data_IF_946153506935
#
_entry.id   IF_946153506935
#
_cell.length_a   1.000
_cell.length_b   1.000
_cell.length_c   1.000
_cell.angle_alpha   90.00
_cell.angle_beta   90.00
_cell.angle_gamma   90.00
#
_symmetry.space_group_name_H-M   'P 1'
#
loop_
_entity.id
_entity.type
_entity.pdbx_description
1 polymer ?
2 polymer ?
3 polymer ?
4 non-polymer ?
5 non-polymer ?
6 water ?
#
loop_
_entity_poly.entity_id
_entity_poly.type
_entity_poly.pdbx_seq_one_letter_code
_entity_poly.pdbx_strand_id
1 'polydeoxyribonucleotide' '(DA)(DG)(DG)(DA)(DC)(DC)(DOC)' ?
2 'polydeoxyribonucleotide' '(DT)(EDA)(DG)(DG)(DG)(DT)(DC)(DC)(DT)' ?
#
# COMPACT_ATOMS: atom_id res chain seq x y z
N UNK C 26 -18.21 18.37 -7.31
CA UNK C 26 -16.76 18.85 -7.30
C UNK C 26 -15.86 18.53 -6.03
N UNK C 27 -15.97 19.25 -4.87
CA UNK C 27 -15.02 19.06 -3.70
C UNK C 27 -15.17 17.76 -2.79
N UNK C 28 -14.12 17.03 -2.67
CA UNK C 28 -14.19 15.81 -2.01
C UNK C 28 -13.59 15.83 -0.65
N UNK C 29 -14.06 14.93 0.21
CA UNK C 29 -13.40 14.55 1.50
C UNK C 29 -12.98 13.15 1.48
N UNK C 30 -11.68 12.92 1.40
CA UNK C 30 -11.08 11.56 1.23
C UNK C 30 -10.25 11.25 2.46
N UNK C 31 -10.32 10.02 2.92
CA UNK C 31 -9.49 9.55 4.03
C UNK C 31 -8.50 8.44 3.51
N UNK C 32 -7.28 8.51 3.95
CA UNK C 32 -6.31 7.47 3.77
C UNK C 32 -5.98 6.82 5.16
N UNK C 33 -6.16 5.53 5.24
CA UNK C 33 -5.93 4.77 6.48
C UNK C 33 -4.70 3.93 6.25
N UNK C 34 -3.74 3.96 7.17
CA UNK C 34 -2.41 3.39 6.99
C UNK C 34 -1.97 2.84 8.31
N UNK C 35 -1.92 1.54 8.41
CA UNK C 35 -1.71 0.86 9.67
C UNK C 35 -0.29 0.90 10.13
N UNK C 36 -0.11 0.84 11.45
CA UNK C 36 1.22 0.75 12.05
C UNK C 36 1.94 -0.60 11.86
N UNK C 37 3.19 -0.53 11.39
CA UNK C 37 4.08 -1.62 11.28
C UNK C 37 3.35 -2.86 11.10
N UNK C 38 2.54 -2.89 10.05
CA UNK C 38 1.50 -3.97 9.82
C UNK C 38 1.94 -5.42 10.12
N UNK C 39 3.00 -5.90 9.53
CA UNK C 39 3.32 -7.32 9.76
C UNK C 39 3.68 -7.55 11.22
N UNK C 40 4.41 -6.57 11.76
CA UNK C 40 4.84 -6.72 13.16
C UNK C 40 3.70 -6.73 14.03
N UNK C 41 2.70 -5.84 13.80
CA UNK C 41 1.49 -5.82 14.58
C UNK C 41 0.85 -7.12 14.54
N UNK C 42 0.77 -7.71 13.39
CA UNK C 42 0.02 -8.97 13.36
C UNK C 42 0.78 -10.03 14.22
N UNK C 43 2.10 -10.00 14.20
CA UNK C 43 2.87 -11.03 14.93
C UNK C 43 2.88 -10.75 16.42
N UNK C 44 2.96 -9.47 16.87
CA UNK C 44 2.70 -9.13 18.28
C UNK C 44 1.32 -9.49 18.82
N UNK C 45 0.25 -9.39 18.05
CA UNK C 45 -1.06 -9.92 18.44
C UNK C 45 -1.00 -11.44 18.51
N UNK C 46 -0.35 -12.16 17.60
CA UNK C 46 -0.34 -13.61 17.68
C UNK C 46 0.38 -14.17 18.93
N UNK C 47 1.50 -13.57 19.27
CA UNK C 47 2.30 -13.94 20.37
C UNK C 47 2.55 -12.71 21.23
N UNK C 48 1.72 -12.49 22.23
CA UNK C 48 1.84 -11.31 23.11
C UNK C 48 3.21 -11.16 23.72
N UNK C 49 3.98 -12.23 23.86
CA UNK C 49 5.31 -12.08 24.46
C UNK C 49 6.25 -11.25 23.62
N UNK C 50 5.91 -10.99 22.37
CA UNK C 50 6.72 -10.07 21.58
C UNK C 50 6.39 -8.59 21.82
N UNK C 51 5.28 -8.24 22.42
CA UNK C 51 5.09 -6.84 22.73
C UNK C 51 6.23 -6.32 23.64
N UNK C 52 6.40 -4.99 23.63
CA UNK C 52 7.40 -4.26 24.41
C UNK C 52 8.89 -4.72 24.17
N UNK C 53 9.05 -5.70 23.28
CA UNK C 53 10.34 -6.10 22.80
C UNK C 53 10.54 -5.54 21.40
N UNK C 54 11.74 -5.13 21.06
CA UNK C 54 11.95 -4.61 19.73
C UNK C 54 11.91 -5.82 18.83
N UNK C 55 11.07 -5.78 17.81
CA UNK C 55 10.68 -6.92 16.96
C UNK C 55 10.85 -6.51 15.51
N UNK C 56 11.55 -7.36 14.81
CA UNK C 56 11.62 -7.36 13.36
C UNK C 56 10.97 -8.57 12.66
N UNK C 57 10.45 -8.39 11.43
CA UNK C 57 9.82 -9.49 10.68
C UNK C 57 10.71 -9.72 9.52
N UNK C 58 11.19 -10.92 9.41
CA UNK C 58 12.25 -11.23 8.49
C UNK C 58 11.73 -12.07 7.31
N UNK C 59 12.29 -11.81 6.13
CA UNK C 59 11.98 -12.54 4.97
C UNK C 59 13.35 -12.66 4.36
N UNK C 60 13.86 -13.86 4.36
CA UNK C 60 15.16 -14.11 3.76
C UNK C 60 16.14 -13.27 4.56
N UNK C 61 16.95 -12.42 3.90
CA UNK C 61 17.87 -11.58 4.62
C UNK C 61 17.37 -10.17 4.73
N UNK C 62 16.08 -10.02 4.71
CA UNK C 62 15.52 -8.68 4.77
C UNK C 62 14.55 -8.55 5.99
N UNK C 63 14.76 -7.55 6.79
CA UNK C 63 13.86 -7.18 7.88
C UNK C 63 12.85 -6.24 7.27
N UNK C 64 11.72 -6.81 6.89
CA UNK C 64 10.93 -6.08 5.95
C UNK C 64 10.29 -4.95 6.77
N UNK C 65 10.01 -5.18 8.06
CA UNK C 65 9.44 -4.10 8.92
C UNK C 65 9.68 -4.46 10.36
N UNK C 66 9.55 -3.46 11.25
CA UNK C 66 9.85 -3.64 12.68
C UNK C 66 8.93 -2.79 13.53
N UNK C 67 8.64 -3.20 14.78
CA UNK C 67 7.69 -2.45 15.55
C UNK C 67 8.33 -1.11 16.03
N UNK C 68 7.62 -0.22 16.70
CA UNK C 68 8.18 1.08 16.99
C UNK C 68 9.26 1.02 18.07
N UNK C 69 9.23 0.04 19.01
CA UNK C 69 10.35 -0.19 20.00
C UNK C 69 11.66 -0.41 19.21
N UNK C 70 11.56 -1.13 18.08
CA UNK C 70 12.75 -1.37 17.28
C UNK C 70 13.26 -0.13 16.51
N UNK C 71 12.34 0.65 16.01
CA UNK C 71 12.78 1.81 15.27
C UNK C 71 13.48 2.92 16.20
N UNK C 72 13.23 2.87 17.51
CA UNK C 72 13.88 3.77 18.49
C UNK C 72 15.39 3.52 18.52
N UNK C 73 15.73 2.23 18.36
CA UNK C 73 17.03 1.66 18.29
C UNK C 73 17.72 1.74 16.91
N UNK C 74 17.25 2.62 16.01
CA UNK C 74 17.82 2.69 14.64
C UNK C 74 17.43 1.65 13.58
N UNK C 75 16.75 0.57 13.95
CA UNK C 75 16.21 -0.40 12.88
C UNK C 75 15.28 0.37 11.96
N UNK C 76 15.47 0.26 10.66
CA UNK C 76 14.62 0.93 9.66
C UNK C 76 13.99 -0.15 8.79
N UNK C 77 12.93 0.25 8.09
CA UNK C 77 12.14 -0.65 7.24
C UNK C 77 13.01 -1.13 6.14
N UNK C 78 12.99 -2.41 5.87
CA UNK C 78 13.87 -2.93 4.83
C UNK C 78 15.37 -2.74 5.04
N UNK C 79 15.89 -2.97 6.22
CA UNK C 79 17.33 -3.20 6.36
C UNK C 79 17.58 -4.63 6.04
N UNK C 80 18.80 -5.01 5.68
CA UNK C 80 19.25 -6.42 5.82
C UNK C 80 19.26 -6.77 7.29
N UNK C 81 19.15 -8.05 7.59
CA UNK C 81 19.30 -8.56 8.93
C UNK C 81 20.61 -8.08 9.51
N UNK C 82 21.68 -8.04 8.74
CA UNK C 82 22.98 -7.82 9.32
C UNK C 82 23.05 -6.41 9.91
N UNK C 83 22.96 -5.44 9.01
CA UNK C 83 22.81 -4.08 9.35
C UNK C 83 21.90 -3.90 10.57
N UNK C 84 20.85 -4.71 10.70
CA UNK C 84 19.76 -4.48 11.66
C UNK C 84 20.06 -5.01 13.04
N UNK C 85 20.85 -6.08 13.10
CA UNK C 85 21.26 -6.67 14.36
C UNK C 85 22.63 -6.08 14.91
N UNK C 86 23.38 -5.36 14.08
CA UNK C 86 24.50 -4.52 14.54
C UNK C 86 24.11 -2.99 14.76
N UNK C 87 22.87 -2.63 14.42
CA UNK C 87 22.26 -1.43 14.97
C UNK C 87 21.55 -1.76 16.26
N UNK C 88 21.17 -3.01 16.43
CA UNK C 88 20.41 -3.39 17.57
C UNK C 88 20.49 -4.87 17.73
N UNK C 89 21.54 -5.35 18.36
CA UNK C 89 21.70 -6.82 18.50
C UNK C 89 20.62 -7.48 19.39
N UNK C 90 20.01 -6.72 20.35
CA UNK C 90 18.90 -7.33 21.12
C UNK C 90 17.53 -7.50 20.28
N UNK C 91 17.56 -7.38 18.97
CA UNK C 91 16.32 -7.48 18.18
C UNK C 91 15.77 -8.90 18.04
N UNK C 92 14.54 -9.21 18.44
CA UNK C 92 13.83 -10.44 18.06
C UNK C 92 13.35 -10.46 16.54
N UNK C 93 13.50 -11.60 15.87
CA UNK C 93 13.11 -11.76 14.49
C UNK C 93 12.12 -12.85 14.36
N UNK C 94 11.00 -12.64 13.66
CA UNK C 94 10.10 -13.76 13.29
C UNK C 94 9.99 -13.78 11.79
N UNK C 95 9.80 -14.95 11.23
CA UNK C 95 9.75 -15.10 9.83
C UNK C 95 8.41 -14.65 9.23
N UNK C 96 8.43 -13.84 8.19
CA UNK C 96 7.18 -13.41 7.59
C UNK C 96 6.99 -13.71 6.10
N UNK C 97 7.58 -14.83 5.66
CA UNK C 97 7.64 -15.20 4.33
C UNK C 97 6.32 -15.62 3.85
N UNK C 98 5.58 -16.27 4.70
CA UNK C 98 4.25 -16.76 4.47
C UNK C 98 3.23 -15.62 4.90
N UNK C 99 2.53 -15.02 3.95
CA UNK C 99 1.77 -13.82 4.08
C UNK C 99 0.40 -14.14 4.42
N UNK C 100 -0.02 -15.40 4.54
CA UNK C 100 -1.41 -15.77 4.71
C UNK C 100 -2.15 -14.97 5.76
N UNK C 101 -1.60 -14.89 6.96
CA UNK C 101 -2.23 -14.18 8.04
C UNK C 101 -2.24 -12.63 7.86
N UNK C 102 -1.22 -12.05 7.24
CA UNK C 102 -1.25 -10.65 6.90
C UNK C 102 -2.33 -10.37 5.85
N UNK C 103 -2.48 -11.31 4.92
CA UNK C 103 -3.47 -11.13 3.88
C UNK C 103 -4.82 -11.20 4.46
N UNK C 104 -5.06 -12.13 5.32
CA UNK C 104 -6.40 -12.24 5.93
C UNK C 104 -6.77 -11.00 6.77
N UNK C 105 -5.83 -10.51 7.54
CA UNK C 105 -6.11 -9.35 8.35
C UNK C 105 -6.34 -8.16 7.45
N UNK C 106 -5.60 -8.07 6.34
CA UNK C 106 -5.69 -6.95 5.42
C UNK C 106 -7.14 -6.87 4.78
N UNK C 107 -7.77 -7.98 4.47
CA UNK C 107 -9.15 -8.01 3.95
C UNK C 107 -10.16 -7.72 5.08
N UNK C 108 -9.91 -8.21 6.33
CA UNK C 108 -10.78 -7.81 7.44
C UNK C 108 -10.83 -6.31 7.59
N UNK C 109 -9.70 -5.66 7.47
CA UNK C 109 -9.62 -4.19 7.52
C UNK C 109 -10.37 -3.48 6.45
N UNK C 110 -10.19 -3.92 5.22
CA UNK C 110 -10.87 -3.33 4.12
C UNK C 110 -12.36 -3.53 4.27
N UNK C 111 -12.81 -4.75 4.68
CA UNK C 111 -14.25 -5.02 4.76
C UNK C 111 -14.88 -4.20 5.87
N UNK C 112 -14.13 -3.94 6.95
CA UNK C 112 -14.70 -3.06 8.00
C UNK C 112 -14.89 -1.66 7.43
N UNK C 113 -13.92 -1.11 6.72
CA UNK C 113 -14.00 0.23 6.22
C UNK C 113 -15.17 0.25 5.15
N UNK C 114 -15.41 -0.82 4.39
CA UNK C 114 -16.50 -0.88 3.38
C UNK C 114 -17.86 -0.70 4.05
N UNK C 115 -17.90 -1.02 5.33
CA UNK C 115 -19.10 -0.84 6.07
C UNK C 115 -19.47 0.65 6.32
N UNK C 116 -18.50 1.52 6.46
CA UNK C 116 -18.72 2.92 6.61
C UNK C 116 -19.15 3.46 5.25
N UNK C 117 -18.45 3.15 4.16
CA UNK C 117 -18.82 3.63 2.85
C UNK C 117 -18.32 2.57 1.83
N UNK C 118 -19.16 2.10 0.90
CA UNK C 118 -18.83 0.97 0.06
C UNK C 118 -17.64 1.13 -0.86
N UNK C 119 -17.16 2.30 -1.15
CA UNK C 119 -16.17 2.47 -2.17
C UNK C 119 -14.80 2.61 -1.49
N UNK C 120 -14.12 1.45 -1.37
CA UNK C 120 -12.83 1.45 -0.70
C UNK C 120 -11.80 0.97 -1.62
N UNK C 121 -10.74 1.73 -1.76
CA UNK C 121 -9.65 1.39 -2.60
C UNK C 121 -8.44 0.92 -1.72
N UNK C 122 -7.96 -0.27 -1.93
CA UNK C 122 -6.75 -0.76 -1.30
C UNK C 122 -5.45 -0.33 -2.02
N UNK C 123 -4.35 -0.19 -1.30
CA UNK C 123 -3.07 -0.04 -1.82
C UNK C 123 -2.14 -0.86 -0.95
N UNK C 124 -1.65 -1.94 -1.50
CA UNK C 124 -0.91 -2.95 -0.78
C UNK C 124 -1.71 -3.53 0.32
N UNK C 125 -1.09 -4.19 1.32
CA UNK C 125 -1.91 -4.93 2.30
C UNK C 125 -2.39 -4.05 3.41
N UNK C 126 -1.85 -2.80 3.54
CA UNK C 126 -2.19 -2.09 4.75
C UNK C 126 -2.62 -0.67 4.56
N UNK C 127 -2.96 -0.28 3.34
CA UNK C 127 -3.53 1.05 3.08
C UNK C 127 -4.89 0.96 2.33
N UNK C 128 -5.84 1.79 2.78
CA UNK C 128 -7.12 1.94 2.12
C UNK C 128 -7.44 3.43 1.93
N UNK C 129 -8.10 3.79 0.85
CA UNK C 129 -8.64 5.04 0.66
C UNK C 129 -10.15 4.85 0.66
N UNK C 130 -10.86 5.85 1.17
CA UNK C 130 -12.28 5.86 1.22
C UNK C 130 -12.78 7.27 0.89
N UNK C 131 -13.79 7.41 0.01
CA UNK C 131 -14.28 8.67 -0.38
C UNK C 131 -15.43 8.92 0.60
N UNK C 132 -15.24 9.81 1.51
CA UNK C 132 -16.19 10.09 2.52
C UNK C 132 -17.14 11.21 2.11
N UNK C 133 -17.01 11.68 0.89
CA UNK C 133 -17.79 12.82 0.49
C UNK C 133 -19.34 12.72 0.74
N UNK C 134 -19.93 11.56 0.43
CA UNK C 134 -21.39 11.39 0.60
C UNK C 134 -21.72 11.31 2.00
N UNK C 135 -20.89 10.63 2.77
CA UNK C 135 -21.13 10.44 4.22
C UNK C 135 -21.03 11.79 5.00
N UNK C 136 -20.03 12.60 4.72
CA UNK C 136 -19.95 13.90 5.34
C UNK C 136 -21.20 14.80 5.06
N UNK C 137 -21.59 14.91 3.80
CA UNK C 137 -22.73 15.68 3.43
C UNK C 137 -24.03 15.09 4.08
N UNK C 138 -24.17 13.80 4.20
CA UNK C 138 -25.35 13.34 4.85
C UNK C 138 -25.28 13.68 6.35
N UNK C 139 -24.12 13.66 6.99
CA UNK C 139 -24.10 14.06 8.43
C UNK C 139 -24.38 15.53 8.59
N UNK C 140 -23.88 16.36 7.66
CA UNK C 140 -24.12 17.80 7.72
C UNK C 140 -25.54 18.15 7.60
N UNK C 141 -26.37 17.42 6.88
CA UNK C 141 -27.72 17.81 6.71
C UNK C 141 -28.50 17.33 7.91
N UNK C 142 -27.96 16.38 8.68
CA UNK C 142 -28.58 15.95 9.95
C UNK C 142 -28.48 16.99 11.06
N UNK C 143 -27.47 17.87 11.03
CA UNK C 143 -27.30 18.87 12.09
C UNK C 143 -28.21 20.00 11.78
N UNK C 144 -28.77 20.59 12.84
CA UNK C 144 -29.60 21.83 12.77
C UNK C 144 -28.67 23.07 12.76
N UNK C 145 -29.17 24.20 12.24
CA UNK C 145 -28.28 25.39 11.96
C UNK C 145 -27.77 26.01 13.30
N UNK C 146 -26.93 25.31 14.05
CA UNK C 146 -26.67 25.76 15.43
C UNK C 146 -25.58 24.95 16.01
N UNK C 147 -25.74 23.63 16.03
CA UNK C 147 -24.67 22.71 16.50
C UNK C 147 -23.50 22.63 15.48
N UNK C 148 -23.74 23.19 14.28
CA UNK C 148 -22.72 23.46 13.28
C UNK C 148 -21.54 24.40 13.69
N UNK C 149 -21.79 25.18 14.68
CA UNK C 149 -20.81 25.98 15.28
C UNK C 149 -20.08 25.20 16.37
N UNK C 150 -20.63 24.05 16.81
CA UNK C 150 -19.95 23.19 17.76
C UNK C 150 -19.04 22.06 17.11
N UNK C 151 -18.95 22.00 15.78
CA UNK C 151 -18.16 21.00 15.05
C UNK C 151 -16.70 21.19 15.46
N UNK C 152 -16.09 20.12 15.89
CA UNK C 152 -14.74 20.19 16.19
C UNK C 152 -13.98 19.15 15.45
N UNK C 153 -12.71 19.31 15.53
CA UNK C 153 -11.82 18.37 14.93
C UNK C 153 -11.51 17.20 15.82
N UNK C 154 -11.23 16.09 15.20
CA UNK C 154 -10.66 14.93 15.96
C UNK C 154 -9.21 14.59 15.44
N UNK C 155 -8.26 14.66 16.31
CA UNK C 155 -6.89 14.52 15.90
C UNK C 155 -6.15 15.87 15.64
N UNK C 156 -5.00 15.79 14.92
CA UNK C 156 -4.23 16.95 14.68
C UNK C 156 -4.74 17.69 13.48
N UNK C 157 -4.41 18.95 13.38
CA UNK C 157 -4.61 19.76 12.15
C UNK C 157 -3.26 20.09 11.53
N UNK C 158 -3.02 19.66 10.28
CA UNK C 158 -1.63 19.82 9.71
C UNK C 158 -1.29 21.34 9.84
N UNK C 159 -0.02 21.55 10.14
CA UNK C 159 0.62 22.78 10.26
C UNK C 159 -0.03 23.66 11.27
N UNK C 160 -0.79 23.06 12.19
CA UNK C 160 -1.34 23.79 13.30
C UNK C 160 -2.23 24.91 12.80
N UNK C 161 -2.83 24.73 11.63
CA UNK C 161 -3.63 25.76 11.00
C UNK C 161 -4.93 26.03 11.80
N UNK C 162 -5.32 27.28 11.92
CA UNK C 162 -6.55 27.72 12.51
C UNK C 162 -7.75 27.33 11.66
N UNK C 163 -8.80 26.90 12.33
CA UNK C 163 -9.99 26.51 11.69
C UNK C 163 -10.93 27.76 11.59
N UNK C 164 -11.74 27.76 10.57
CA UNK C 164 -12.67 28.86 10.39
C UNK C 164 -13.94 28.17 10.23
N UNK C 165 -14.74 28.21 11.26
CA UNK C 165 -16.03 27.46 11.27
C UNK C 165 -17.04 28.01 10.35
N UNK C 166 -16.77 29.14 9.65
CA UNK C 166 -17.68 29.59 8.64
C UNK C 166 -17.24 29.14 7.30
N UNK C 167 -16.16 28.38 7.21
CA UNK C 167 -15.68 27.91 5.88
C UNK C 167 -16.24 26.55 5.63
N UNK C 168 -17.14 26.47 4.69
CA UNK C 168 -17.83 25.20 4.50
C UNK C 168 -16.77 23.97 4.31
N UNK C 169 -15.64 24.25 3.66
CA UNK C 169 -14.63 23.26 3.38
C UNK C 169 -13.96 22.80 4.66
N UNK C 170 -13.68 23.74 5.55
CA UNK C 170 -13.14 23.39 6.88
C UNK C 170 -14.12 22.47 7.57
N UNK C 171 -15.37 22.91 7.58
CA UNK C 171 -16.40 22.11 8.25
C UNK C 171 -16.42 20.62 7.78
N UNK C 172 -16.40 20.49 6.49
CA UNK C 172 -16.55 19.14 5.91
C UNK C 172 -15.35 18.30 6.22
N UNK C 173 -14.20 18.91 6.09
CA UNK C 173 -12.96 18.21 6.45
C UNK C 173 -12.95 17.80 7.96
N UNK C 174 -13.49 18.66 8.81
CA UNK C 174 -13.56 18.27 10.19
C UNK C 174 -14.48 17.13 10.42
N UNK C 175 -15.63 17.14 9.75
CA UNK C 175 -16.60 16.04 9.93
C UNK C 175 -15.85 14.76 9.43
N UNK C 176 -15.07 14.96 8.37
CA UNK C 176 -14.23 13.88 7.80
C UNK C 176 -13.17 13.39 8.78
N UNK C 177 -12.63 14.26 9.61
CA UNK C 177 -11.78 13.84 10.69
C UNK C 177 -12.49 12.99 11.74
N UNK C 178 -13.68 13.31 12.01
CA UNK C 178 -14.49 12.53 12.93
C UNK C 178 -14.83 11.15 12.39
N UNK C 179 -15.17 11.02 11.12
CA UNK C 179 -15.46 9.72 10.52
C UNK C 179 -14.18 8.86 10.66
N UNK C 180 -13.04 9.50 10.42
CA UNK C 180 -11.73 8.86 10.53
C UNK C 180 -11.44 8.31 11.83
N UNK C 181 -11.75 9.08 12.85
CA UNK C 181 -11.52 8.67 14.26
C UNK C 181 -12.42 7.52 14.56
N UNK C 182 -13.63 7.53 14.05
CA UNK C 182 -14.57 6.35 14.21
C UNK C 182 -14.08 5.07 13.51
N UNK C 183 -13.46 5.21 12.37
CA UNK C 183 -12.95 4.08 11.64
C UNK C 183 -11.71 3.52 12.41
N UNK C 184 -10.90 4.40 12.98
CA UNK C 184 -9.79 3.90 13.68
C UNK C 184 -10.19 3.23 14.98
N UNK C 185 -11.19 3.81 15.63
CA UNK C 185 -11.67 3.20 16.86
C UNK C 185 -12.27 1.79 16.62
N UNK C 186 -13.06 1.70 15.56
CA UNK C 186 -13.62 0.46 15.20
C UNK C 186 -12.49 -0.59 14.82
N UNK C 187 -11.48 -0.18 14.07
CA UNK C 187 -10.39 -1.07 13.72
C UNK C 187 -9.78 -1.63 14.94
N UNK C 188 -9.66 -0.75 15.96
CA UNK C 188 -9.09 -1.14 17.24
C UNK C 188 -9.99 -2.09 18.04
N UNK C 189 -11.24 -1.73 18.22
CA UNK C 189 -12.18 -2.46 18.97
C UNK C 189 -12.55 -3.77 18.35
N UNK C 190 -12.65 -3.82 17.03
CA UNK C 190 -13.06 -5.00 16.30
C UNK C 190 -11.97 -5.90 15.88
N UNK C 191 -10.83 -5.35 15.48
CA UNK C 191 -9.77 -6.22 14.94
C UNK C 191 -8.50 -6.12 15.75
N UNK C 192 -8.41 -5.23 16.71
CA UNK C 192 -7.24 -5.20 17.59
C UNK C 192 -6.09 -4.38 16.88
N UNK C 193 -6.38 -3.63 15.81
CA UNK C 193 -5.32 -3.03 15.10
C UNK C 193 -5.25 -1.50 15.24
N UNK C 194 -4.06 -1.02 15.40
CA UNK C 194 -3.89 0.46 15.41
C UNK C 194 -3.41 0.97 14.06
N UNK C 195 -3.56 2.25 13.77
CA UNK C 195 -3.25 2.85 12.45
C UNK C 195 -3.36 4.34 12.41
N UNK C 196 -2.77 4.95 11.41
CA UNK C 196 -2.91 6.41 11.18
C UNK C 196 -3.96 6.65 10.11
N UNK C 197 -4.49 7.89 10.09
CA UNK C 197 -5.42 8.27 9.04
C UNK C 197 -5.06 9.69 8.62
N UNK C 198 -5.30 10.03 7.37
CA UNK C 198 -5.14 11.35 6.88
C UNK C 198 -6.39 11.77 6.21
N UNK C 199 -6.88 12.99 6.45
CA UNK C 199 -8.07 13.47 5.77
C UNK C 199 -7.70 14.70 4.95
N UNK C 200 -8.06 14.66 3.64
CA UNK C 200 -7.81 15.75 2.73
C UNK C 200 -8.75 15.72 1.56
N UNK C 201 -8.57 16.67 0.62
CA UNK C 201 -9.52 16.87 -0.44
C UNK C 201 -9.21 15.99 -1.71
N UNK C 202 -8.13 15.24 -1.75
CA UNK C 202 -7.92 14.22 -2.82
C UNK C 202 -7.04 13.12 -2.29
N UNK C 203 -6.78 12.09 -3.09
CA UNK C 203 -6.04 10.98 -2.56
C UNK C 203 -4.54 11.32 -2.28
N UNK C 204 -3.85 11.98 -3.21
CA UNK C 204 -2.46 12.39 -2.99
C UNK C 204 -2.28 13.03 -1.63
N UNK C 205 -3.07 14.04 -1.34
CA UNK C 205 -2.86 14.85 -0.12
C UNK C 205 -3.24 14.00 1.19
N UNK C 206 -4.35 13.28 1.09
CA UNK C 206 -4.70 12.43 2.17
C UNK C 206 -3.61 11.42 2.48
N UNK C 207 -2.94 10.97 1.43
CA UNK C 207 -1.89 10.01 1.69
C UNK C 207 -0.54 10.67 2.24
N UNK C 208 -0.26 11.83 1.73
CA UNK C 208 0.88 12.56 2.24
C UNK C 208 0.62 12.95 3.62
N UNK C 209 -0.61 13.35 3.94
CA UNK C 209 -0.83 13.90 5.33
C UNK C 209 -1.05 12.83 6.41
N UNK C 210 -1.36 11.60 6.00
CA UNK C 210 -1.51 10.52 6.96
C UNK C 210 -0.22 10.14 7.69
N UNK C 211 0.93 10.36 7.10
CA UNK C 211 2.18 10.11 7.76
C UNK C 211 2.71 11.27 8.60
N UNK C 212 2.02 12.38 8.76
CA UNK C 212 2.75 13.53 9.48
C UNK C 212 2.92 13.19 10.97
N UNK C 213 1.99 12.53 11.54
CA UNK C 213 2.07 12.08 12.97
C UNK C 213 2.00 10.60 13.14
N UNK C 214 3.17 10.02 13.38
CA UNK C 214 3.40 8.73 12.67
C UNK C 214 2.83 7.85 13.34
N UNK C 215 3.13 7.61 14.65
CA UNK C 215 2.61 6.26 15.25
C UNK C 215 1.07 6.01 15.33
N UNK C 216 0.25 6.52 16.15
CA UNK C 216 -1.22 5.76 15.94
C UNK C 216 -2.10 6.99 16.15
N UNK C 217 -2.11 7.86 15.18
CA UNK C 217 -2.73 9.06 15.21
C UNK C 217 -3.29 9.49 13.88
N UNK C 218 -3.90 10.68 13.82
CA UNK C 218 -4.51 11.14 12.55
C UNK C 218 -4.37 12.61 12.38
N UNK C 219 -4.34 13.04 11.16
CA UNK C 219 -4.11 14.45 10.81
C UNK C 219 -5.12 14.84 9.70
N UNK C 220 -5.54 16.09 9.69
CA UNK C 220 -6.42 16.61 8.71
C UNK C 220 -5.78 17.79 8.06
N UNK C 221 -5.87 17.85 6.71
CA UNK C 221 -5.25 18.96 5.91
C UNK C 221 -6.31 19.99 5.48
N UNK C 222 -6.17 21.21 5.93
CA UNK C 222 -7.10 22.27 5.40
C UNK C 222 -6.47 22.91 4.13
N UNK C 223 -7.26 23.38 3.17
CA UNK C 223 -6.70 23.72 1.87
C UNK C 223 -5.60 24.78 1.93
N UNK C 224 -5.61 25.67 2.89
CA UNK C 224 -4.60 26.76 2.95
C UNK C 224 -3.27 26.25 3.19
N UNK C 225 -3.16 25.02 3.61
CA UNK C 225 -1.79 24.50 4.01
C UNK C 225 -1.28 23.49 2.96
N UNK C 226 -1.99 23.29 1.85
CA UNK C 226 -1.61 22.38 0.83
C UNK C 226 -0.19 22.60 0.30
N UNK C 227 0.13 23.82 -0.01
CA UNK C 227 1.45 24.07 -0.56
C UNK C 227 2.54 23.77 0.57
N UNK C 228 2.27 24.12 1.80
CA UNK C 228 3.20 23.87 2.88
C UNK C 228 3.48 22.36 2.95
N UNK C 229 2.44 21.52 2.82
CA UNK C 229 2.66 20.06 2.88
C UNK C 229 3.50 19.64 1.68
N UNK C 230 3.14 20.15 0.51
CA UNK C 230 3.78 19.60 -0.68
C UNK C 230 5.26 20.03 -0.66
N UNK C 231 5.51 21.27 -0.23
CA UNK C 231 6.88 21.76 -0.19
C UNK C 231 7.60 21.22 1.01
N UNK C 232 6.92 20.46 1.92
CA UNK C 232 7.67 19.96 3.07
C UNK C 232 8.50 18.74 2.53
N UNK C 233 8.08 18.20 1.41
CA UNK C 233 8.85 17.03 0.82
C UNK C 233 10.29 17.43 0.32
N UNK C 234 11.28 16.52 0.41
CA UNK C 234 12.67 16.87 0.14
C UNK C 234 13.21 16.34 -1.13
N UNK C 235 12.48 15.39 -1.67
CA UNK C 235 12.69 14.99 -3.07
C UNK C 235 11.48 14.44 -3.83
N UNK C 236 11.42 14.69 -5.13
CA UNK C 236 10.27 14.45 -5.90
C UNK C 236 9.92 12.99 -5.91
N UNK C 237 10.84 12.12 -5.55
CA UNK C 237 10.55 10.73 -5.31
C UNK C 237 9.50 10.47 -4.25
N UNK C 238 9.38 11.43 -3.39
CA UNK C 238 8.44 11.30 -2.31
C UNK C 238 7.05 11.55 -2.76
N UNK C 239 6.87 12.00 -3.98
CA UNK C 239 5.49 12.16 -4.40
C UNK C 239 4.90 10.77 -4.94
N UNK C 240 3.88 10.26 -4.31
CA UNK C 240 3.28 9.05 -4.77
C UNK C 240 2.91 9.19 -6.26
N UNK C 241 3.38 8.32 -7.10
CA UNK C 241 3.22 8.58 -8.48
C UNK C 241 4.55 8.76 -9.19
N UNK C 242 5.60 9.24 -8.56
CA UNK C 242 6.89 9.32 -9.21
C UNK C 242 7.77 8.21 -8.62
N UNK C 243 8.14 7.25 -9.43
CA UNK C 243 8.94 6.12 -8.93
C UNK C 243 10.44 6.19 -8.99
N UNK C 244 11.09 5.03 -8.94
CA UNK C 244 12.57 4.97 -9.12
C UNK C 244 13.02 5.42 -10.54
N UNK C 245 12.32 5.03 -11.63
CA UNK C 245 12.75 5.50 -12.95
C UNK C 245 12.42 6.93 -13.28
N UNK C 246 11.23 7.46 -13.13
CA UNK C 246 10.93 8.89 -13.44
C UNK C 246 11.75 9.88 -12.67
N UNK C 247 12.04 9.53 -11.42
CA UNK C 247 12.90 10.33 -10.55
C UNK C 247 14.30 10.46 -11.17
N UNK C 248 14.89 9.33 -11.60
CA UNK C 248 16.26 9.37 -12.25
C UNK C 248 16.18 10.18 -13.53
N UNK C 249 15.09 10.05 -14.26
CA UNK C 249 14.92 10.95 -15.36
C UNK C 249 14.86 12.42 -14.89
N UNK C 250 14.12 12.79 -13.79
CA UNK C 250 13.77 14.19 -13.62
C UNK C 250 15.03 14.85 -13.28
N UNK C 251 15.87 14.13 -12.56
CA UNK C 251 17.20 14.52 -12.28
C UNK C 251 18.05 14.84 -13.49
N UNK C 252 18.28 13.83 -14.30
CA UNK C 252 19.09 14.06 -15.50
C UNK C 252 18.73 15.43 -16.09
N UNK C 253 17.53 15.95 -15.85
CA UNK C 253 17.25 17.33 -16.31
C UNK C 253 17.49 18.56 -15.41
N UNK C 254 18.20 18.45 -14.29
CA UNK C 254 18.06 19.45 -13.21
C UNK C 254 16.83 19.60 -12.23
N UNK C 255 15.78 18.73 -12.35
CA UNK C 255 14.57 18.86 -11.50
C UNK C 255 14.71 18.01 -10.25
N UNK C 256 15.05 18.65 -9.15
CA UNK C 256 15.30 18.04 -7.86
C UNK C 256 14.28 18.31 -6.77
N UNK C 257 13.72 19.52 -6.62
CA UNK C 257 12.77 19.81 -5.57
C UNK C 257 11.38 19.78 -6.13
N UNK C 258 10.38 19.72 -5.27
CA UNK C 258 9.04 19.84 -5.75
C UNK C 258 8.80 21.17 -6.52
N UNK C 259 9.37 22.31 -6.09
CA UNK C 259 9.27 23.55 -6.74
C UNK C 259 9.91 23.51 -8.11
N UNK C 260 11.09 22.94 -8.26
CA UNK C 260 11.73 22.76 -9.70
C UNK C 260 10.68 22.09 -10.58
N UNK C 261 10.05 21.02 -10.10
CA UNK C 261 9.07 20.29 -10.97
C UNK C 261 7.87 21.21 -11.30
N UNK C 262 7.44 22.03 -10.36
CA UNK C 262 6.30 22.92 -10.51
C UNK C 262 6.52 23.99 -11.57
N UNK C 263 7.72 24.55 -11.51
CA UNK C 263 8.12 25.60 -12.43
C UNK C 263 8.78 25.10 -13.73
N UNK C 264 9.02 23.82 -13.93
CA UNK C 264 9.75 23.40 -15.11
C UNK C 264 8.81 23.42 -16.36
N UNK C 265 9.40 23.46 -17.59
CA UNK C 265 8.63 23.74 -18.80
C UNK C 265 7.67 22.63 -19.12
N UNK C 266 6.40 22.98 -19.23
CA UNK C 266 5.46 21.87 -19.56
C UNK C 266 5.83 21.14 -20.92
N UNK C 267 6.27 21.91 -21.90
CA UNK C 267 6.66 21.39 -23.21
C UNK C 267 7.82 20.30 -23.16
N UNK C 268 8.96 20.71 -22.54
CA UNK C 268 10.20 19.92 -22.72
C UNK C 268 9.93 18.61 -21.97
N UNK C 269 9.26 18.74 -20.79
CA UNK C 269 8.76 17.62 -19.95
C UNK C 269 7.82 16.80 -20.79
N UNK C 270 6.95 17.51 -21.55
CA UNK C 270 5.85 16.84 -22.30
C UNK C 270 6.52 15.91 -23.28
N UNK C 271 7.56 16.45 -23.91
CA UNK C 271 8.31 15.75 -24.94
C UNK C 271 9.55 15.02 -24.42
N UNK C 272 9.43 14.20 -23.43
CA UNK C 272 10.56 13.56 -22.82
C UNK C 272 10.00 12.30 -22.03
N UNK C 273 8.86 12.49 -21.28
CA UNK C 273 8.25 11.47 -20.44
C UNK C 273 6.94 11.04 -21.02
N UNK C 274 6.49 11.72 -22.07
CA UNK C 274 5.25 11.45 -22.77
C UNK C 274 4.29 12.53 -22.36
N UNK C 275 3.16 12.65 -23.07
CA UNK C 275 2.20 13.65 -22.64
C UNK C 275 1.52 13.21 -21.31
N UNK C 276 1.36 11.89 -21.11
CA UNK C 276 0.56 11.33 -20.00
C UNK C 276 1.33 11.42 -18.67
N UNK C 277 2.50 10.78 -18.57
CA UNK C 277 3.28 10.81 -17.38
C UNK C 277 3.55 12.27 -16.99
N UNK C 278 3.82 13.17 -17.97
CA UNK C 278 4.22 14.57 -17.73
C UNK C 278 3.16 15.44 -17.16
N UNK C 279 1.99 15.35 -17.69
CA UNK C 279 1.06 16.39 -17.38
C UNK C 279 0.47 15.93 -16.02
N UNK C 280 0.63 14.66 -15.72
CA UNK C 280 0.08 14.17 -14.50
C UNK C 280 1.01 14.45 -13.29
N UNK C 281 2.31 14.28 -13.49
CA UNK C 281 3.24 14.40 -12.41
C UNK C 281 3.47 15.86 -12.09
N UNK C 282 3.26 16.69 -13.07
CA UNK C 282 3.28 18.06 -12.81
C UNK C 282 2.10 18.55 -12.05
N UNK C 283 0.94 18.02 -12.35
CA UNK C 283 -0.21 18.30 -11.44
C UNK C 283 0.03 17.91 -9.97
N UNK C 284 0.57 16.73 -9.79
CA UNK C 284 0.81 16.22 -8.54
C UNK C 284 1.78 17.18 -7.80
N UNK C 285 2.70 17.77 -8.52
CA UNK C 285 3.74 18.61 -7.86
C UNK C 285 3.10 19.80 -7.27
N UNK C 286 1.90 20.10 -7.75
CA UNK C 286 1.12 21.16 -7.18
C UNK C 286 0.16 20.70 -6.05
N UNK C 287 0.07 19.41 -5.74
CA UNK C 287 -1.00 18.96 -4.85
C UNK C 287 -2.37 18.61 -5.42
N UNK C 288 -2.48 18.66 -6.73
CA UNK C 288 -3.67 18.49 -7.54
C UNK C 288 -3.65 17.10 -8.08
N UNK C 289 -4.78 16.46 -7.94
CA UNK C 289 -4.90 15.00 -8.19
C UNK C 289 -6.40 14.74 -8.23
N UNK C 290 -6.96 14.55 -9.43
CA UNK C 290 -8.32 14.24 -9.62
C UNK C 290 -8.73 12.70 -9.55
N UNK C 291 -7.82 11.77 -9.47
CA UNK C 291 -8.12 10.37 -9.63
C UNK C 291 -9.18 10.03 -8.58
N UNK C 292 -10.19 9.30 -9.02
CA UNK C 292 -11.28 8.84 -8.12
C UNK C 292 -10.77 7.61 -7.28
N UNK C 293 -11.43 7.46 -6.15
CA UNK C 293 -11.21 6.33 -5.27
C UNK C 293 -11.96 5.18 -5.99
N UNK C 294 -11.28 4.14 -6.30
CA UNK C 294 -11.89 3.02 -7.11
C UNK C 294 -12.16 1.88 -6.14
N UNK C 295 -13.26 1.24 -6.28
CA UNK C 295 -13.62 -0.04 -5.60
C UNK C 295 -12.75 -1.18 -5.94
N UNK C 296 -11.86 -1.55 -5.04
CA UNK C 296 -10.86 -2.66 -5.34
C UNK C 296 -11.55 -4.02 -5.45
N UNK C 297 -12.56 -4.24 -4.59
CA UNK C 297 -13.30 -5.47 -4.51
C UNK C 297 -12.38 -6.75 -4.36
N UNK C 298 -12.65 -7.85 -5.00
CA UNK C 298 -11.79 -9.01 -4.90
C UNK C 298 -10.59 -8.84 -5.72
N UNK C 299 -9.55 -9.56 -5.47
CA UNK C 299 -8.32 -9.44 -6.18
C UNK C 299 -8.43 -9.78 -7.64
N UNK C 300 -7.48 -9.35 -8.46
CA UNK C 300 -7.45 -9.69 -9.88
C UNK C 300 -6.44 -10.74 -10.09
N UNK C 301 -5.59 -11.05 -9.09
CA UNK C 301 -4.66 -12.13 -9.21
C UNK C 301 -4.29 -12.75 -7.87
N UNK C 302 -3.67 -13.92 -7.87
CA UNK C 302 -3.37 -14.67 -6.63
C UNK C 302 -1.99 -15.26 -7.08
N UNK C 303 -0.90 -14.90 -6.40
CA UNK C 303 0.36 -15.52 -6.63
C UNK C 303 1.12 -15.88 -5.45
N UNK C 304 2.02 -16.85 -5.55
CA UNK C 304 3.06 -16.97 -4.56
C UNK C 304 4.39 -17.18 -5.23
N UNK C 305 5.36 -17.02 -4.37
CA UNK C 305 6.68 -16.83 -4.79
C UNK C 305 7.66 -17.62 -3.88
N UNK C 306 8.80 -17.89 -4.47
CA UNK C 306 9.95 -18.38 -3.73
C UNK C 306 11.26 -17.98 -4.29
N UNK C 307 12.06 -17.47 -3.37
CA UNK C 307 13.34 -16.87 -3.58
C UNK C 307 14.34 -17.95 -3.08
N UNK C 308 15.48 -17.96 -3.70
CA UNK C 308 16.45 -18.96 -3.36
C UNK C 308 17.42 -18.60 -4.43
N UNK C 309 18.47 -17.93 -3.92
CA UNK C 309 19.49 -17.36 -4.77
C UNK C 309 20.58 -18.39 -4.94
N UNK C 310 20.63 -18.79 -6.22
CA UNK C 310 21.50 -19.73 -6.83
C UNK C 310 20.80 -21.13 -7.08
N UNK C 311 19.58 -21.36 -6.50
CA UNK C 311 19.14 -22.78 -6.25
C UNK C 311 18.41 -23.50 -7.32
N UNK C 312 18.20 -22.81 -8.45
CA UNK C 312 17.29 -23.36 -9.42
C UNK C 312 18.12 -23.95 -10.54
N UNK C 313 18.74 -25.17 -10.29
CA UNK C 313 19.67 -25.90 -11.26
C UNK C 313 19.22 -25.85 -12.77
N UNK C 314 17.89 -26.24 -12.91
CA UNK C 314 16.72 -25.77 -13.95
C UNK C 314 15.68 -26.93 -14.37
N UNK C 315 15.09 -27.61 -13.34
CA UNK C 315 14.36 -28.90 -13.49
C UNK C 315 14.35 -29.65 -12.11
N UNK C 316 15.66 -29.87 -11.56
CA UNK C 316 15.72 -30.34 -10.16
C UNK C 316 14.54 -29.52 -9.54
N UNK C 317 14.65 -28.20 -9.67
CA UNK C 317 13.70 -27.25 -9.07
C UNK C 317 12.48 -27.19 -10.06
N UNK C 318 11.62 -28.17 -9.76
CA UNK C 318 10.22 -28.43 -10.19
C UNK C 318 9.40 -28.75 -8.96
N UNK C 319 9.98 -29.54 -8.07
CA UNK C 319 9.40 -29.81 -6.70
C UNK C 319 8.98 -28.52 -5.89
N UNK C 320 9.83 -27.54 -6.06
CA UNK C 320 9.41 -26.03 -5.90
C UNK C 320 8.04 -25.60 -6.56
N UNK C 321 7.79 -25.99 -7.85
CA UNK C 321 6.59 -25.60 -8.64
C UNK C 321 5.29 -26.26 -8.14
N UNK C 322 5.43 -27.49 -7.69
CA UNK C 322 4.33 -28.18 -7.03
C UNK C 322 3.96 -27.53 -5.64
N UNK C 323 4.95 -27.01 -4.90
CA UNK C 323 4.69 -26.41 -3.57
C UNK C 323 3.82 -25.13 -3.65
N UNK C 324 4.24 -24.27 -4.56
CA UNK C 324 3.52 -23.01 -4.99
C UNK C 324 2.09 -23.34 -5.39
N UNK C 325 1.95 -24.36 -6.25
CA UNK C 325 0.64 -24.83 -6.64
C UNK C 325 -0.29 -25.32 -5.54
N UNK C 326 0.28 -25.94 -4.52
CA UNK C 326 -0.55 -26.64 -3.58
C UNK C 326 -1.28 -25.56 -2.84
N UNK C 327 -0.57 -24.57 -2.22
CA UNK C 327 -1.18 -23.32 -1.65
C UNK C 327 -2.11 -22.52 -2.58
N UNK C 328 -1.58 -22.13 -3.70
CA UNK C 328 -2.39 -21.37 -4.60
C UNK C 328 -3.77 -21.99 -4.81
N UNK C 329 -3.83 -23.30 -5.19
CA UNK C 329 -5.11 -23.98 -5.40
C UNK C 329 -6.04 -23.81 -4.20
N UNK C 330 -5.51 -23.98 -2.99
CA UNK C 330 -6.27 -23.77 -1.74
C UNK C 330 -6.88 -22.39 -1.62
N UNK C 331 -6.16 -21.39 -2.08
CA UNK C 331 -6.63 -20.00 -2.00
C UNK C 331 -7.70 -19.64 -3.08
N UNK C 332 -7.33 -19.86 -4.35
CA UNK C 332 -8.10 -19.58 -5.57
C UNK C 332 -9.47 -20.18 -5.44
N UNK C 333 -9.45 -21.44 -5.08
CA UNK C 333 -10.63 -22.14 -4.61
C UNK C 333 -11.63 -21.28 -3.77
N UNK C 334 -11.21 -21.09 -2.50
CA UNK C 334 -11.90 -20.43 -1.39
C UNK C 334 -12.64 -19.14 -1.78
N UNK C 335 -12.05 -18.40 -2.69
CA UNK C 335 -12.72 -17.21 -3.13
C UNK C 335 -14.14 -17.58 -3.70
N UNK C 336 -14.22 -18.54 -4.64
CA UNK C 336 -15.46 -18.81 -5.37
C UNK C 336 -15.14 -18.88 -6.86
N UNK C 337 -15.08 -17.71 -7.51
CA UNK C 337 -14.39 -17.47 -8.80
C UNK C 337 -13.22 -18.40 -9.19
N UNK C 338 -13.14 -18.65 -10.47
CA UNK C 338 -12.02 -19.42 -10.90
C UNK C 338 -11.10 -18.59 -11.84
N UNK C 339 -9.83 -18.85 -11.82
CA UNK C 339 -8.94 -18.26 -12.80
C UNK C 339 -8.98 -19.04 -14.14
N UNK C 340 -8.85 -18.28 -15.22
CA UNK C 340 -8.83 -18.80 -16.55
C UNK C 340 -7.42 -18.66 -17.16
N UNK C 341 -6.48 -18.11 -16.42
CA UNK C 341 -5.11 -18.01 -16.92
C UNK C 341 -4.17 -18.37 -15.89
N UNK C 342 -3.01 -18.90 -16.25
CA UNK C 342 -1.91 -19.31 -15.37
C UNK C 342 -0.61 -18.76 -15.94
N UNK C 343 0.31 -18.42 -15.04
CA UNK C 343 1.53 -17.82 -15.46
C UNK C 343 2.69 -18.29 -14.60
N UNK C 344 3.91 -18.29 -15.15
CA UNK C 344 5.11 -18.79 -14.45
C UNK C 344 6.11 -17.80 -14.65
N UNK C 345 6.90 -17.53 -13.59
CA UNK C 345 7.83 -16.41 -13.61
C UNK C 345 9.22 -16.77 -13.10
N UNK C 346 10.30 -16.13 -13.57
CA UNK C 346 11.63 -16.55 -13.17
C UNK C 346 12.63 -15.38 -13.14
N UNK C 347 13.72 -15.51 -12.35
CA UNK C 347 14.96 -14.81 -12.74
C UNK C 347 16.32 -15.66 -12.72
N UNK C 348 17.45 -15.10 -13.13
CA UNK C 348 18.71 -15.91 -13.35
C UNK C 348 19.95 -15.03 -13.06
N UNK C 349 21.17 -15.54 -12.93
CA UNK C 349 22.11 -14.77 -12.07
C UNK C 349 23.52 -14.57 -12.48
N UNK C 350 23.95 -13.31 -12.68
CA UNK C 350 25.39 -12.97 -12.79
C UNK C 350 25.82 -11.71 -11.99
N UNK C 351 25.75 -10.51 -12.61
CA UNK C 351 25.97 -9.25 -11.89
C UNK C 351 24.58 -8.67 -11.72
N UNK C 352 24.45 -7.52 -11.06
CA UNK C 352 23.14 -6.87 -10.85
C UNK C 352 22.34 -6.46 -12.16
N UNK C 353 21.61 -7.41 -12.77
CA UNK C 353 20.56 -7.08 -13.77
C UNK C 353 19.34 -6.49 -12.98
N UNK C 354 19.40 -5.16 -12.73
CA UNK C 354 18.49 -4.35 -11.89
C UNK C 354 16.95 -4.54 -12.13
N UNK C 355 16.54 -4.91 -13.35
CA UNK C 355 15.20 -5.53 -13.59
C UNK C 355 15.32 -6.69 -14.64
N UNK C 356 14.77 -7.87 -14.34
CA UNK C 356 14.96 -9.03 -15.21
C UNK C 356 14.23 -10.29 -14.74
N UNK C 357 12.90 -10.25 -14.78
CA UNK C 357 12.10 -11.44 -14.63
C UNK C 357 11.45 -11.72 -16.00
N UNK C 358 11.14 -12.99 -16.19
CA UNK C 358 10.64 -13.56 -17.43
C UNK C 358 9.38 -14.37 -17.09
N UNK C 359 8.37 -14.38 -17.97
CA UNK C 359 7.18 -15.17 -17.68
C UNK C 359 6.58 -15.77 -18.92
N UNK C 360 5.97 -16.92 -18.70
CA UNK C 360 5.23 -17.56 -19.72
C UNK C 360 3.80 -17.71 -19.19
N UNK C 361 2.87 -17.27 -20.13
CA UNK C 361 1.48 -17.26 -19.83
C UNK C 361 0.75 -18.28 -20.75
N UNK C 362 -0.27 -18.95 -20.20
CA UNK C 362 -1.17 -19.72 -21.04
C UNK C 362 -2.59 -19.88 -20.37
N UNK C 363 -3.64 -19.94 -21.19
CA UNK C 363 -4.95 -20.23 -20.67
C UNK C 363 -4.84 -21.51 -19.84
N UNK C 364 -5.80 -21.67 -18.96
CA UNK C 364 -6.06 -22.91 -18.28
C UNK C 364 -7.16 -23.73 -19.00
N UNK C 365 -6.90 -24.95 -19.50
CA UNK C 365 -7.94 -25.65 -20.25
C UNK C 365 -9.22 -25.75 -19.41
N UNK C 366 -10.37 -25.71 -20.08
CA UNK C 366 -11.70 -25.64 -19.44
C UNK C 366 -12.15 -26.91 -18.62
N UNK C 367 -11.65 -28.08 -19.03
CA UNK C 367 -11.91 -29.37 -18.34
C UNK C 367 -11.23 -29.42 -16.93
N UNK C 368 -10.07 -28.74 -16.83
CA UNK C 368 -9.26 -28.68 -15.61
C UNK C 368 -9.86 -27.64 -14.63
N UNK C 369 -10.57 -26.62 -15.17
CA UNK C 369 -11.19 -25.55 -14.37
C UNK C 369 -12.17 -26.08 -13.32
N UNK C 370 -13.10 -26.92 -13.72
CA UNK C 370 -13.80 -27.72 -12.71
C UNK C 370 -12.84 -28.71 -12.01
N UNK C 379 -6.66 -33.01 -9.97
CA UNK C 379 -6.71 -31.48 -9.97
C UNK C 379 -5.30 -30.79 -10.05
N UNK C 380 -4.45 -31.19 -9.11
CA UNK C 380 -3.09 -30.70 -9.07
C UNK C 380 -2.49 -31.16 -10.31
N UNK C 381 -2.69 -32.47 -10.54
CA UNK C 381 -1.65 -33.18 -11.18
C UNK C 381 -1.49 -32.37 -12.51
N UNK C 382 -2.64 -31.71 -12.99
CA UNK C 382 -2.64 -31.25 -14.46
C UNK C 382 -1.99 -30.00 -14.65
N UNK C 383 -2.27 -29.31 -13.55
CA UNK C 383 -1.72 -27.89 -13.17
C UNK C 383 -0.13 -27.49 -12.99
N UNK C 384 0.45 -28.45 -12.26
CA UNK C 384 1.95 -29.00 -12.40
C UNK C 384 2.52 -29.30 -13.87
N UNK C 385 1.83 -30.16 -14.74
CA UNK C 385 2.29 -30.21 -16.12
C UNK C 385 2.29 -28.77 -16.77
N UNK C 386 1.09 -28.09 -16.80
CA UNK C 386 1.04 -26.93 -17.72
C UNK C 386 2.34 -26.19 -17.34
N UNK C 387 2.43 -25.88 -15.98
CA UNK C 387 3.58 -25.16 -15.37
C UNK C 387 5.15 -25.48 -15.54
N UNK C 388 5.39 -26.83 -15.62
CA UNK C 388 6.57 -27.42 -16.30
C UNK C 388 6.68 -26.95 -17.81
N UNK C 389 5.64 -26.99 -18.64
CA UNK C 389 5.96 -27.01 -20.14
C UNK C 389 6.30 -25.56 -20.26
N UNK C 390 5.44 -24.81 -19.62
CA UNK C 390 5.56 -23.30 -19.37
C UNK C 390 6.91 -22.69 -18.75
N UNK C 391 7.42 -23.48 -17.81
CA UNK C 391 8.88 -23.62 -17.50
C UNK C 391 9.86 -24.09 -18.77
N UNK C 392 9.37 -24.82 -19.82
CA UNK C 392 10.37 -25.25 -20.91
C UNK C 392 10.49 -24.26 -22.10
N UNK C 393 9.32 -23.42 -22.13
CA UNK C 393 9.46 -22.53 -23.25
C UNK C 393 10.49 -21.49 -22.78
N UNK C 394 11.15 -21.73 -21.63
CA UNK C 394 11.85 -20.67 -20.90
C UNK C 394 13.37 -20.77 -20.78
N UNK C 404 17.69 -17.15 -10.24
CA UNK C 404 17.82 -17.25 -8.78
C UNK C 404 16.58 -18.03 -8.34
N UNK C 405 15.40 -17.40 -8.61
CA UNK C 405 13.96 -17.53 -8.08
C UNK C 405 12.68 -17.64 -8.98
N UNK C 406 11.71 -18.37 -8.43
CA UNK C 406 10.48 -18.84 -9.07
C UNK C 406 9.07 -18.41 -8.51
N UNK C 407 8.05 -18.19 -9.38
CA UNK C 407 6.63 -18.04 -8.99
C UNK C 407 5.49 -18.35 -9.95
N UNK C 408 4.42 -18.77 -9.31
CA UNK C 408 3.19 -18.98 -9.99
C UNK C 408 2.12 -17.94 -9.62
N UNK C 409 1.46 -17.51 -10.69
CA UNK C 409 0.40 -16.54 -10.66
C UNK C 409 -0.86 -17.08 -11.39
N UNK C 410 -2.00 -17.11 -10.67
CA UNK C 410 -3.36 -17.30 -11.28
C UNK C 410 -3.99 -15.96 -11.49
N UNK C 411 -4.42 -15.72 -12.74
CA UNK C 411 -5.14 -14.53 -13.11
C UNK C 411 -6.28 -14.79 -14.08
N UNK C 412 -6.89 -13.68 -14.55
CA UNK C 412 -8.07 -13.67 -15.32
C UNK C 412 -9.22 -14.42 -14.61
N UNK C 413 -9.56 -14.07 -13.37
CA UNK C 413 -10.65 -14.64 -12.61
C UNK C 413 -12.00 -14.25 -13.23
N UNK C 414 -13.00 -15.15 -13.03
CA UNK C 414 -14.41 -14.94 -13.45
C UNK C 414 -15.44 -15.49 -12.48
#
# INVERSE_FOLDING_TARGET
MELADVGAAASSQGVHDQVLPTPNASSRVIVHVDLDCFYAQVEMISNPELKDKPLGVQQKYLVVTCNYEARKLGVKKLMNVRDAKEKCPQLVLVNGEDLTRYREMSYKVTELLEEFSPVVERLGFDENFVDLTEMVEKRLQQLQSDELSAVTVSGHVYNNQSINLLDVLHIRLLVGSQIAAEMREAMYNQLGLTGCAGVASNKLLAKLVSGVFKPNQQTVLLPESCQHLIHSLNHIKEIPGIGYKTAKCLEALGINSVRDLQTFSPKILEKELGISVAQRIQKLSFGEDNSPVILSGPPQSFSEEDSFKKCSSEVEAKNKIEELLASLLNRVCQDGRKPHTVRLIIRRYSSEKHYGRESRQCPIPSHVIQKLGTGNYDVMTPMVDILMKLFRNMVNVKMPFHLTLLSVCFCNLKALNTAK
#
